data_IF_382936682950
#
_entry.id   IF_382936682950
#
_cell.length_a   1.000
_cell.length_b   1.000
_cell.length_c   1.000
_cell.angle_alpha   90.00
_cell.angle_beta   90.00
_cell.angle_gamma   90.00
#
_symmetry.space_group_name_H-M   'P 1'
#
loop_
_entity.id
_entity.type
_entity.pdbx_description
1 polymer ?
#
# COMPACT_ATOMS: atom_id res chain seq x y z
N UNK A 1 19.78 -7.90 -8.10
CA UNK A 1 18.79 -8.99 -7.11
C UNK A 1 17.76 -7.70 -6.38
N UNK A 2 16.51 -7.77 -6.86
CA UNK A 2 15.55 -6.55 -6.13
C UNK A 2 15.52 -6.85 -4.55
N UNK A 3 15.18 -5.62 -3.41
CA UNK A 3 15.89 -6.17 -2.06
C UNK A 3 14.16 -6.62 -2.05
N UNK A 4 13.81 -7.22 -1.17
CA UNK A 4 12.35 -8.02 -0.22
C UNK A 4 11.82 -7.90 0.81
N UNK A 5 13.34 -6.74 1.94
CA UNK A 5 13.32 -7.21 3.31
C UNK A 5 11.92 -6.69 3.76
N UNK A 6 11.29 -5.98 3.78
CA UNK A 6 9.79 -5.37 4.23
C UNK A 6 8.57 -6.30 3.23
N UNK A 7 8.90 -7.13 2.28
CA UNK A 7 7.98 -7.92 1.72
C UNK A 7 8.14 -9.39 2.62
N UNK A 8 8.99 -9.64 2.54
CA UNK A 8 9.45 -10.95 3.72
C UNK A 8 9.07 -10.72 5.02
N UNK A 9 9.68 -9.63 5.79
CA UNK A 9 8.81 -9.64 7.17
C UNK A 9 7.47 -9.48 7.47
N UNK A 10 6.98 -8.97 6.10
CA UNK A 10 5.24 -8.67 6.42
C UNK A 10 4.65 -10.27 6.32
N UNK A 11 5.09 -11.62 5.35
CA UNK A 11 4.82 -12.37 5.41
C UNK A 11 5.05 -13.50 6.72
N UNK A 12 6.59 -12.95 6.97
CA UNK A 12 6.91 -14.27 8.54
C UNK A 12 5.71 -13.17 9.52
N UNK A 13 5.08 -12.08 9.92
CA UNK A 13 4.34 -11.51 10.26
C UNK A 13 3.02 -11.96 10.64
N UNK A 14 2.90 -12.03 9.30
CA UNK A 14 1.32 -12.86 8.93
C UNK A 14 1.41 -14.02 9.36
N UNK A 15 2.24 -14.86 8.87
CA UNK A 15 2.03 -16.55 9.29
C UNK A 15 2.20 -16.31 10.66
N UNK A 16 2.93 -15.47 11.66
CA UNK A 16 3.18 -15.91 12.78
C UNK A 16 1.79 -15.74 13.73
N UNK A 17 1.16 -15.15 12.96
CA UNK A 17 -0.53 -14.42 13.39
C UNK A 17 -1.40 -15.63 12.52
N UNK A 18 -1.11 -15.90 11.61
CA UNK A 18 -1.97 -17.47 11.52
C UNK A 18 -2.97 -16.64 10.50
N UNK A 19 -2.48 -15.36 9.85
CA UNK A 19 -3.51 -14.44 8.93
C UNK A 19 -2.71 -14.95 7.13
N UNK A 20 -3.92 -14.67 6.06
CA UNK A 20 -3.64 -15.08 5.24
C UNK A 20 -2.05 -14.59 4.31
N UNK A 21 -1.61 -15.22 3.42
CA UNK A 21 -0.82 -14.14 2.80
C UNK A 21 -0.77 -12.93 2.73
N UNK A 22 0.12 -11.92 2.85
CA UNK A 22 -0.22 -10.56 2.09
C UNK A 22 -0.26 -10.73 0.56
N UNK A 23 -1.22 -9.98 0.04
CA UNK A 23 -1.70 -10.02 -1.58
C UNK A 23 -1.20 -8.61 -1.87
N UNK A 24 -0.57 -8.53 -2.78
CA UNK A 24 -0.42 -7.05 -3.21
C UNK A 24 -0.60 -6.83 -5.11
N UNK A 25 -1.49 -5.70 -4.97
CA UNK A 25 -1.72 -5.22 -6.04
C UNK A 25 -1.06 -3.96 -6.83
N UNK A 26 -0.24 -3.34 -7.83
CA UNK A 26 0.15 -2.65 -8.39
C UNK A 26 -0.70 -2.00 -9.04
N UNK A 27 -0.71 -0.40 -9.00
CA UNK A 27 -1.35 0.62 -9.64
C UNK A 27 -0.62 0.95 -10.31
N UNK A 28 -1.26 1.97 -11.25
CA UNK A 28 -0.69 2.58 -12.44
C UNK A 28 -1.28 3.95 -13.09
N UNK A 29 -0.09 5.33 -13.21
CA UNK A 29 -1.31 6.24 -13.44
C UNK A 29 -0.52 6.68 -14.41
N UNK A 30 -0.96 7.33 -16.34
CA UNK A 30 -0.35 7.85 -16.59
C UNK A 30 -0.28 9.11 -16.76
N UNK A 31 0.65 9.85 -16.27
CA UNK A 31 1.34 11.43 -16.31
C UNK A 31 2.13 11.96 -17.54
N UNK A 32 1.12 12.37 -18.33
CA UNK A 32 1.95 13.06 -19.86
C UNK A 32 3.00 12.81 -20.28
N UNK A 33 3.37 11.47 -20.48
CA UNK A 33 4.86 11.01 -21.38
C UNK A 33 5.27 9.88 -20.29
N UNK A 34 5.03 9.88 -18.94
CA UNK A 34 5.81 9.22 -18.19
C UNK A 34 4.68 8.21 -17.21
N UNK A 35 4.72 6.56 -16.56
CA UNK A 35 4.21 6.20 -15.60
C UNK A 35 4.37 6.02 -14.51
N UNK A 36 3.05 6.91 -13.32
CA UNK A 36 3.49 6.54 -12.21
C UNK A 36 3.24 5.50 -12.04
N UNK A 37 3.74 4.67 -10.66
CA UNK A 37 2.93 3.30 -10.55
C UNK A 37 3.48 3.55 -8.62
N UNK A 38 2.66 2.71 -8.50
CA UNK A 38 1.67 2.87 -6.47
C UNK A 38 2.03 0.93 -6.31
N UNK A 39 1.86 0.62 -5.19
CA UNK A 39 1.39 -0.53 -4.60
C UNK A 39 0.58 -0.48 -3.35
N UNK A 40 -0.54 -1.42 -3.64
CA UNK A 40 -1.03 -1.90 -2.19
C UNK A 40 -1.16 -2.91 -2.00
N UNK A 41 -1.47 -3.43 -0.89
CA UNK A 41 -1.38 -4.47 0.17
C UNK A 41 -2.42 -5.04 0.94
N UNK A 42 -2.96 -5.85 0.95
CA UNK A 42 -4.14 -6.62 1.71
C UNK A 42 -3.88 -7.56 2.98
N UNK A 43 -3.91 -7.09 4.15
CA UNK A 43 -3.39 -7.97 5.28
C UNK A 43 -4.70 -7.66 6.03
N UNK A 44 -5.03 -9.01 6.69
CA UNK A 44 -5.95 -9.24 7.75
C UNK A 44 -7.50 -8.38 7.19
N UNK A 45 -7.75 -8.59 5.98
CA UNK A 45 -8.94 -7.68 5.50
C UNK A 45 -8.75 -6.20 5.87
N UNK A 46 -7.93 -5.37 6.23
CA UNK A 46 -7.50 -4.51 6.08
C UNK A 46 -6.49 -3.87 4.55
N UNK A 47 -6.77 -2.71 4.26
CA UNK A 47 -5.76 -2.61 2.87
C UNK A 47 -4.78 -1.44 3.74
N UNK A 48 -3.40 -1.76 3.20
CA UNK A 48 -2.95 -0.74 3.06
C UNK A 48 -1.83 -0.06 1.51
N UNK A 49 -1.51 1.26 1.23
CA UNK A 49 -1.14 1.47 0.25
C UNK A 49 0.14 2.15 0.02
N UNK A 50 1.30 2.23 -0.66
CA UNK A 50 2.15 3.20 -0.68
C UNK A 50 2.31 4.52 -0.59
N UNK A 51 2.72 5.45 0.08
CA UNK A 51 3.10 7.01 0.97
C UNK A 51 3.29 7.23 -0.47
N UNK A 52 4.10 6.93 -1.70
CA UNK A 52 4.61 7.86 -2.88
C UNK A 52 4.41 6.70 -4.13
N UNK A 53 4.03 7.94 -5.48
CA UNK A 53 4.54 6.90 -6.83
C UNK A 53 5.50 7.00 -7.08
N UNK A 54 6.15 5.92 -7.90
CA UNK A 54 7.48 5.76 -7.92
C UNK A 54 7.16 5.39 -9.44
N UNK A 55 8.38 6.00 -10.50
CA UNK A 55 8.51 4.98 -12.25
C UNK A 55 8.66 4.09 -12.12
N UNK A 56 8.65 3.40 -13.12
CA UNK A 56 8.31 2.01 -13.27
C UNK A 56 9.52 0.78 -13.52
N UNK A 57 10.86 1.76 -13.23
CA UNK A 57 12.23 0.94 -12.48
C UNK A 57 12.00 0.48 -11.31
N UNK A 58 10.81 1.33 -10.40
CA UNK A 58 10.89 1.05 -8.70
C UNK A 58 9.64 0.40 -8.48
N UNK A 59 9.20 -0.22 -9.46
CA UNK A 59 8.18 -0.59 -9.04
C UNK A 59 8.06 -1.44 -7.83
N UNK A 60 9.40 -2.45 -7.26
CA UNK A 60 9.84 -2.96 -6.28
C UNK A 60 10.03 -2.37 -5.24
N UNK A 61 10.15 -0.90 -4.96
CA UNK A 61 9.86 -0.03 -3.78
C UNK A 61 8.42 0.67 -3.64
N UNK A 62 7.32 0.45 -4.38
CA UNK A 62 6.34 0.71 -4.25
C UNK A 62 6.09 -0.57 -3.09
N UNK A 63 6.04 -1.45 -3.83
CA UNK A 63 6.31 -3.16 -2.82
C UNK A 63 6.47 -3.13 -1.08
N UNK A 64 7.17 -2.32 -1.25
CA UNK A 64 8.30 -2.65 0.13
C UNK A 64 8.16 -1.47 1.17
N UNK A 65 7.71 -0.31 0.24
CA UNK A 65 6.40 0.72 1.00
C UNK A 65 5.34 0.57 1.70
N UNK A 66 4.60 -0.13 0.98
CA UNK A 66 3.25 -0.85 1.09
C UNK A 66 3.67 -1.41 1.92
N UNK A 67 4.38 -2.61 2.03
CA UNK A 67 4.90 -3.79 3.14
C UNK A 67 5.62 -3.33 4.80
N UNK A 68 5.99 -1.89 4.30
CA UNK A 68 6.52 -1.41 5.56
C UNK A 68 5.39 -0.50 5.98
N UNK A 69 4.38 -0.14 5.79
CA UNK A 69 2.73 0.52 6.44
C UNK A 69 2.44 -0.43 6.85
N UNK A 70 1.99 -2.11 6.26
CA UNK A 70 1.33 -2.88 6.56
C UNK A 70 2.01 -3.41 8.15
N UNK A 71 3.14 -3.76 8.21
CA UNK A 71 4.12 -4.35 9.23
C UNK A 71 3.43 -3.28 10.52
N UNK A 72 3.88 -1.91 10.47
CA UNK A 72 3.87 -0.96 11.10
C UNK A 72 2.52 -0.97 11.68
N UNK A 73 1.48 -0.83 10.83
CA UNK A 73 -0.09 -1.30 11.29
C UNK A 73 -0.27 -2.59 12.22
N UNK A 74 0.35 -3.52 11.68
CA UNK A 74 0.06 -4.93 12.11
C UNK A 74 0.86 -4.74 13.59
N UNK A 75 2.10 -3.85 13.86
CA UNK A 75 2.94 -4.23 15.20
C UNK A 75 2.21 -2.90 15.91
N UNK A 76 1.77 -2.42 15.68
CA UNK A 76 0.78 -1.15 16.45
C UNK A 76 -0.72 -1.52 17.06
N UNK A 77 -1.39 -2.73 16.03
CA UNK A 77 -2.21 -3.22 16.30
C UNK A 77 -1.79 -4.12 17.72
N UNK A 78 -0.83 -4.69 17.93
CA UNK A 78 -0.54 -6.03 18.88
C UNK A 78 0.24 -4.79 20.03
N UNK A 79 0.70 -3.90 19.71
CA UNK A 79 0.86 -3.05 21.01
C UNK A 79 0.11 -2.43 22.09
N UNK A 80 -0.67 -2.65 21.97
CA UNK A 80 -2.49 -2.15 22.36
C UNK A 80 -2.80 -1.34 21.89
N UNK A 81 -4.49 -1.61 21.56
CA UNK A 81 -5.49 -0.11 21.50
C UNK A 81 -5.01 1.30 22.19
N UNK A 82 -3.87 2.30 21.28
CA UNK A 82 -3.97 3.77 21.90
C UNK A 82 -4.70 3.72 20.48
N UNK A 83 -6.15 4.21 20.52
CA UNK A 83 -6.69 5.34 19.98
C UNK A 83 -6.71 5.73 18.91
N UNK A 84 -6.00 5.77 17.66
CA UNK A 84 -5.73 7.16 16.78
C UNK A 84 -6.29 6.78 15.77
N UNK A 85 -7.18 7.02 15.24
CA UNK A 85 -8.37 6.80 13.64
C UNK A 85 -7.63 8.41 12.80
N UNK A 86 -6.79 8.01 12.31
CA UNK A 86 -6.94 8.63 11.16
C UNK A 86 -8.17 8.56 10.26
N UNK A 87 -9.13 9.56 10.55
CA UNK A 87 -10.48 9.70 9.63
C UNK A 87 -9.80 10.46 8.91
N UNK A 88 -9.32 9.80 7.19
CA UNK A 88 -8.98 10.31 5.85
C UNK A 88 -9.91 9.32 5.27
N UNK A 89 -11.17 9.37 4.97
CA UNK A 89 -11.63 8.94 3.77
C UNK A 89 -11.14 10.56 2.72
N UNK A 90 -10.22 10.00 2.00
CA UNK A 90 -9.45 10.35 0.99
C UNK A 90 -10.45 9.89 -0.30
N UNK A 91 -11.31 11.20 -0.32
CA UNK A 91 -12.41 10.47 -1.19
C UNK A 91 -11.25 11.33 -2.65
N UNK A 92 -11.96 10.44 -3.66
CA UNK A 92 -11.44 10.00 -4.98
C UNK A 92 -12.02 11.51 -5.48
N UNK A 93 -10.88 12.50 -6.11
CA UNK A 93 -11.91 13.38 -7.03
C UNK A 93 -12.43 12.92 -7.82
N UNK A 94 -13.60 12.81 -7.70
CA UNK A 94 -15.31 12.90 -8.71
C UNK A 94 -14.54 14.23 -9.54
N UNK A 95 -13.71 14.11 -10.74
CA UNK A 95 -13.32 14.89 -11.82
C UNK A 95 -15.05 14.53 -12.21
N UNK A 96 -16.01 15.13 -12.34
CA UNK A 96 -17.24 15.45 -12.83
C UNK A 96 -16.79 15.80 -14.78
N UNK A 97 -17.67 14.70 -14.84
CA UNK A 97 -17.85 15.36 -16.74
C UNK A 97 -18.78 15.98 -16.59
N UNK A 98 -18.20 17.36 -17.40
CA UNK A 98 -19.12 18.33 -17.73
C UNK A 98 -18.01 18.87 -18.90
N UNK A 99 -18.22 18.47 -20.31
CA UNK A 99 -19.60 19.00 -20.89
C UNK A 99 -19.18 19.96 -22.01
N UNK A 100 -18.81 19.64 -23.35
CA UNK A 100 -19.28 20.77 -24.50
C UNK A 100 -17.69 21.91 -24.56
N UNK A 101 -17.00 21.70 -25.17
CA UNK A 101 -17.23 21.91 -26.84
C UNK A 101 -15.85 21.66 -27.91
#
# INVERSE_FOLDING_TARGET
MESRVWQDKLEEACKGWNYATPVFQISSDRRGGRTAWSSTVTVHGATHTARFWYDGKNVNNAKEDAAEVALLWLAQSAAGSSSNSPATSASSPATSRVGYW
#
